data_IF_961449568888
#
_entry.id   IF_961449568888
#
_cell.length_a   1.000
_cell.length_b   1.000
_cell.length_c   1.000
_cell.angle_alpha   90.00
_cell.angle_beta   90.00
_cell.angle_gamma   90.00
#
_symmetry.space_group_name_H-M   'P 1'
#
loop_
_entity.id
_entity.type
_entity.pdbx_description
1 polymer ?
#
# COMPACT_ATOMS: atom_id res chain seq x y z
N UNK A 1 -25.89 80.86 -13.18
CA UNK A 1 -25.67 80.04 -11.96
C UNK A 1 -25.59 78.66 -12.13
N UNK A 2 -24.48 78.38 -12.65
CA UNK A 2 -24.09 76.57 -12.71
C UNK A 2 -24.80 75.89 -12.18
N UNK A 3 -25.07 74.53 -12.64
CA UNK A 3 -25.77 73.49 -12.07
C UNK A 3 -24.43 72.60 -11.56
N UNK A 4 -24.80 72.01 -10.72
CA UNK A 4 -23.50 71.45 -9.86
C UNK A 4 -23.60 69.44 -10.51
N UNK A 5 -22.83 69.54 -11.94
CA UNK A 5 -22.42 67.74 -11.81
C UNK A 5 -21.52 66.88 -10.83
N UNK A 6 -22.75 66.11 -10.50
CA UNK A 6 -21.91 65.27 -9.27
C UNK A 6 -21.44 64.49 -9.84
N UNK A 7 -20.07 64.44 -9.86
CA UNK A 7 -18.69 63.55 -9.97
C UNK A 7 -18.93 62.04 -9.60
N UNK A 8 -19.67 60.65 -10.22
CA UNK A 8 -19.82 59.30 -9.83
C UNK A 8 -18.62 59.43 -8.90
N UNK A 9 -18.72 58.81 -7.77
CA UNK A 9 -17.19 57.96 -6.59
C UNK A 9 -16.84 56.73 -7.58
N UNK A 10 -15.80 56.71 -7.98
CA UNK A 10 -15.38 55.33 -8.26
C UNK A 10 -14.64 55.22 -7.28
N UNK A 11 -14.76 53.42 -6.43
CA UNK A 11 -13.64 53.05 -5.62
C UNK A 11 -12.79 52.48 -5.80
N UNK A 12 -11.45 52.97 -5.94
CA UNK A 12 -10.67 52.64 -5.98
C UNK A 12 -9.50 51.07 -5.91
N UNK A 13 -10.48 50.17 -5.86
CA UNK A 13 -10.67 49.14 -5.81
C UNK A 13 -10.48 48.35 -7.26
N UNK A 14 -11.40 49.01 -7.97
CA UNK A 14 -11.49 47.98 -9.38
C UNK A 14 -11.03 47.76 -10.39
N UNK A 15 -9.71 48.55 -10.39
CA UNK A 15 -8.45 48.07 -11.33
C UNK A 15 -7.41 46.71 -10.71
N UNK A 16 -7.81 46.33 -9.63
CA UNK A 16 -7.19 44.65 -8.74
C UNK A 16 -7.84 44.15 -9.65
N UNK A 17 -9.20 43.62 -9.63
CA UNK A 17 -9.76 43.12 -10.40
C UNK A 17 -9.80 42.59 -11.77
N UNK A 18 -9.67 43.46 -12.53
CA UNK A 18 -9.75 43.32 -13.65
C UNK A 18 -8.18 42.82 -14.93
N UNK A 19 -7.25 42.41 -13.86
CA UNK A 19 -6.05 41.53 -14.61
C UNK A 19 -6.15 39.72 -13.73
N UNK A 20 -7.23 39.56 -13.53
CA UNK A 20 -7.49 38.15 -13.53
C UNK A 20 -7.81 37.73 -14.98
N UNK A 21 -7.11 36.71 -15.31
CA UNK A 21 -7.14 36.53 -16.70
C UNK A 21 -8.33 35.66 -17.01
N UNK A 22 -8.79 35.77 -18.37
CA UNK A 22 -10.35 35.21 -18.38
C UNK A 22 -9.66 34.27 -18.83
N UNK A 23 -8.80 32.80 -18.21
CA UNK A 23 -7.89 32.02 -18.54
C UNK A 23 -8.39 30.58 -17.94
N UNK A 24 -9.43 30.72 -17.18
CA UNK A 24 -10.06 29.36 -16.22
C UNK A 24 -11.58 29.64 -17.00
N UNK A 25 -11.84 29.77 -18.40
CA UNK A 25 -13.26 29.56 -19.12
C UNK A 25 -13.94 28.50 -19.92
N UNK A 26 -13.01 27.20 -20.21
CA UNK A 26 -13.57 26.85 -21.28
C UNK A 26 -13.32 24.91 -20.17
N UNK A 27 -14.10 24.50 -20.46
CA UNK A 27 -14.27 22.73 -19.95
C UNK A 27 -13.45 22.10 -20.54
N UNK A 28 -12.89 22.38 -21.78
CA UNK A 28 -11.68 22.27 -22.32
C UNK A 28 -10.44 22.19 -21.73
N UNK A 29 -10.33 23.25 -20.83
CA UNK A 29 -8.87 23.31 -20.33
C UNK A 29 -9.16 22.25 -19.16
N UNK A 30 -10.44 22.18 -18.14
CA UNK A 30 -10.32 20.75 -17.57
C UNK A 30 -10.03 19.62 -18.14
N UNK A 31 -10.43 19.44 -19.04
CA UNK A 31 -11.10 18.27 -19.68
C UNK A 31 -9.16 17.91 -20.20
N UNK A 32 -8.47 18.67 -20.61
CA UNK A 32 -7.34 18.63 -20.63
C UNK A 32 -6.05 18.52 -19.60
N UNK A 33 -6.28 18.76 -18.17
CA UNK A 33 -5.60 18.82 -17.48
C UNK A 33 -6.28 17.23 -16.55
N UNK A 34 -7.59 16.73 -16.56
CA UNK A 34 -7.40 15.08 -16.55
C UNK A 34 -6.87 14.40 -17.54
N UNK A 35 -7.02 14.61 -18.26
CA UNK A 35 -6.68 13.79 -19.72
C UNK A 35 -4.93 13.45 -19.13
N UNK A 36 -4.37 14.69 -18.84
CA UNK A 36 -2.86 14.70 -18.45
C UNK A 36 -2.57 14.24 -17.17
N UNK A 37 -3.59 14.25 -16.07
CA UNK A 37 -2.81 13.34 -14.67
C UNK A 37 -3.53 12.35 -15.25
N UNK A 38 -4.31 11.82 -15.80
CA UNK A 38 -4.73 9.85 -15.87
C UNK A 38 -3.61 9.61 -16.52
N UNK A 39 -3.15 10.55 -17.93
CA UNK A 39 -2.01 9.26 -18.55
C UNK A 39 -0.85 9.18 -17.47
N UNK A 40 -0.37 10.37 -16.98
CA UNK A 40 0.39 10.84 -15.71
C UNK A 40 0.12 9.34 -14.84
N UNK A 41 -0.91 9.64 -14.13
CA UNK A 41 -1.24 8.77 -13.11
C UNK A 41 -1.09 7.27 -13.69
N UNK A 42 -1.91 7.31 -14.76
CA UNK A 42 -1.51 5.56 -15.34
C UNK A 42 -0.34 5.34 -15.60
N UNK A 43 0.82 6.23 -16.09
CA UNK A 43 1.76 5.81 -16.85
C UNK A 43 2.77 5.47 -15.60
N UNK A 44 2.50 6.26 -14.61
CA UNK A 44 3.04 5.55 -12.92
C UNK A 44 2.71 4.71 -12.26
N UNK A 45 1.57 4.26 -12.63
CA UNK A 45 0.95 2.55 -12.32
C UNK A 45 1.45 1.82 -13.10
N UNK A 46 1.79 1.77 -14.05
CA UNK A 46 2.39 1.01 -15.33
C UNK A 46 4.15 0.85 -15.20
N UNK A 47 4.42 2.05 -14.65
CA UNK A 47 6.19 2.44 -14.49
C UNK A 47 6.55 1.54 -12.66
N UNK A 48 5.64 1.72 -12.05
CA UNK A 48 5.78 0.71 -10.67
C UNK A 48 5.06 -0.44 -10.28
N UNK A 49 4.50 -1.04 -11.20
CA UNK A 49 4.30 -2.27 -11.54
C UNK A 49 6.09 -3.24 -11.45
N UNK A 50 6.22 -3.22 -10.57
CA UNK A 50 7.42 -4.69 -10.35
C UNK A 50 7.06 -5.61 -11.45
N UNK A 51 7.92 -5.87 -12.63
CA UNK A 51 7.60 -7.16 -13.28
C UNK A 51 7.40 -8.35 -12.65
N UNK A 52 5.81 -8.61 -12.56
CA UNK A 52 5.47 -10.21 -12.67
C UNK A 52 6.99 -11.01 -13.08
N UNK A 53 7.81 -11.74 -12.38
CA UNK A 53 8.78 -12.58 -12.58
C UNK A 53 7.88 -13.78 -13.01
N UNK A 54 7.92 -13.85 -14.50
CA UNK A 54 7.20 -15.26 -14.81
C UNK A 54 8.13 -16.35 -14.70
N UNK A 55 8.67 -16.44 -13.79
CA UNK A 55 9.69 -17.71 -13.09
C UNK A 55 8.51 -18.45 -13.74
N UNK A 56 9.00 -19.71 -13.85
CA UNK A 56 7.86 -20.02 -13.81
C UNK A 56 7.39 -21.04 -12.77
N UNK A 57 6.27 -21.41 -11.94
CA UNK A 57 5.74 -22.05 -11.34
C UNK A 57 5.44 -22.99 -11.75
N UNK A 58 6.76 -23.76 -11.98
CA UNK A 58 7.25 -25.29 -12.26
C UNK A 58 8.56 -25.62 -11.12
N UNK A 59 8.61 -24.75 -10.00
CA UNK A 59 8.49 -25.39 -8.48
C UNK A 59 7.13 -25.86 -8.49
N UNK A 60 7.52 -27.47 -8.22
CA UNK A 60 5.73 -27.99 -7.68
C UNK A 60 6.04 -27.44 -5.95
N UNK A 61 5.12 -26.35 -5.72
CA UNK A 61 5.04 -25.79 -4.55
C UNK A 61 4.07 -26.92 -3.83
N UNK A 62 4.09 -28.30 -3.49
CA UNK A 62 3.74 -29.20 -2.59
C UNK A 62 3.05 -28.99 -1.50
N UNK A 63 1.75 -28.26 -1.81
CA UNK A 63 1.71 -28.15 -0.46
C UNK A 63 1.83 -28.38 1.05
N UNK A 64 2.24 -28.71 2.48
CA UNK A 64 2.32 -29.74 3.32
C UNK A 64 0.88 -30.19 3.27
N UNK A 65 0.85 -31.97 3.05
CA UNK A 65 0.09 -32.64 3.44
C UNK A 65 -0.24 -33.55 4.71
N UNK A 66 -1.49 -33.14 5.22
CA UNK A 66 -1.44 -33.94 6.29
C UNK A 66 -0.61 -35.44 6.31
N UNK A 67 -0.67 -35.55 7.96
CA UNK A 67 0.38 -36.98 7.86
C UNK A 67 1.50 -37.06 6.90
N UNK A 68 2.21 -36.24 6.18
CA UNK A 68 3.70 -36.11 6.01
C UNK A 68 4.55 -35.40 7.00
N UNK A 69 5.81 -35.14 7.05
CA UNK A 69 6.38 -34.64 7.46
C UNK A 69 6.67 -33.15 7.10
N UNK A 70 6.97 -32.14 8.04
CA UNK A 70 6.49 -30.93 7.86
C UNK A 70 7.87 -30.74 7.02
N UNK A 71 8.38 -30.11 5.98
CA UNK A 71 9.49 -28.95 5.03
C UNK A 71 10.32 -29.19 6.06
N UNK A 72 11.50 -29.15 6.30
CA UNK A 72 12.45 -28.31 7.17
C UNK A 72 13.03 -27.17 6.88
N UNK A 73 13.04 -26.40 7.52
CA UNK A 73 13.44 -24.90 7.57
C UNK A 73 14.20 -24.17 8.62
N UNK A 74 15.34 -23.46 8.00
CA UNK A 74 15.80 -22.29 9.49
C UNK A 74 15.45 -21.54 9.21
N UNK A 75 15.73 -20.61 10.61
CA UNK A 75 14.74 -19.22 10.39
C UNK A 75 15.67 -18.25 11.60
N UNK A 76 16.19 -17.04 10.88
CA UNK A 76 16.72 -16.50 12.60
C UNK A 76 15.49 -15.81 13.14
N UNK A 77 15.69 -16.10 14.30
CA UNK A 77 14.81 -15.77 15.33
C UNK A 77 14.65 -14.06 15.59
N UNK A 78 13.75 -12.96 16.01
CA UNK A 78 14.16 -11.86 16.41
C UNK A 78 15.32 -11.45 17.38
N UNK A 79 15.82 -12.35 18.45
CA UNK A 79 16.71 -12.48 19.40
C UNK A 79 18.08 -12.89 18.80
N UNK A 80 17.84 -13.23 17.02
CA UNK A 80 19.33 -13.59 16.70
C UNK A 80 19.79 -14.81 16.81
N UNK A 81 19.14 -15.74 17.36
CA UNK A 81 19.25 -16.96 17.18
C UNK A 81 18.68 -17.67 16.17
N UNK A 82 19.35 -19.01 15.65
CA UNK A 82 18.67 -19.81 14.43
C UNK A 82 17.71 -20.76 15.22
N UNK A 83 16.63 -20.67 14.56
CA UNK A 83 15.78 -21.55 14.58
C UNK A 83 15.45 -22.59 13.65
N UNK A 84 15.91 -24.13 13.90
CA UNK A 84 15.35 -25.58 12.89
C UNK A 84 14.30 -25.40 13.44
N UNK A 85 13.18 -26.46 12.38
CA UNK A 85 12.40 -27.27 12.48
C UNK A 85 12.21 -28.42 12.79
N UNK A 86 13.30 -28.90 12.53
CA UNK A 86 13.96 -30.64 12.78
C UNK A 86 13.83 -30.68 14.33
N UNK A 87 14.92 -29.49 15.14
CA UNK A 87 15.36 -30.10 16.57
C UNK A 87 13.88 -29.72 17.07
N UNK A 88 13.48 -29.56 16.98
CA UNK A 88 11.61 -29.99 17.80
C UNK A 88 11.00 -30.98 17.69
N UNK A 89 11.95 -31.78 16.79
CA UNK A 89 11.34 -33.86 16.72
C UNK A 89 12.59 -34.44 17.73
N UNK A 90 12.03 -35.27 18.43
CA UNK A 90 12.71 -36.56 19.47
C UNK A 90 13.46 -37.75 18.70
N UNK A 91 14.00 -38.02 19.00
CA UNK A 91 15.21 -39.20 18.54
C UNK A 91 14.50 -40.40 18.36
N UNK A 92 13.01 -40.59 19.50
CA UNK A 92 12.56 -41.36 18.97
C UNK A 92 11.13 -41.30 17.73
N UNK A 93 11.46 -40.20 17.14
CA UNK A 93 10.47 -39.81 15.99
C UNK A 93 9.07 -39.77 16.43
N UNK A 94 8.84 -39.95 17.94
CA UNK A 94 7.86 -38.73 17.82
C UNK A 94 7.65 -37.62 18.21
N UNK A 95 6.90 -36.78 16.86
CA UNK A 95 6.93 -34.71 17.30
C UNK A 95 6.95 -34.65 18.89
N UNK A 96 7.53 -33.97 19.26
CA UNK A 96 8.11 -33.41 20.56
C UNK A 96 6.94 -32.23 20.49
N UNK A 97 6.80 -30.67 21.24
CA UNK A 97 5.97 -30.03 21.58
C UNK A 97 4.87 -29.38 19.86
N UNK A 98 3.63 -29.87 19.90
CA UNK A 98 3.18 -29.37 18.63
C UNK A 98 3.84 -27.85 18.28
N UNK A 99 3.96 -27.43 17.09
CA UNK A 99 4.36 -25.87 16.65
C UNK A 99 3.18 -25.79 15.88
N UNK A 100 3.09 -24.48 15.97
CA UNK A 100 2.01 -23.63 15.12
C UNK A 100 2.72 -22.69 14.49
N UNK A 101 2.99 -22.81 12.99
CA UNK A 101 3.70 -21.87 12.15
C UNK A 101 2.59 -20.59 11.61
N UNK A 102 2.53 -20.03 11.96
CA UNK A 102 1.63 -18.64 11.62
C UNK A 102 2.56 -17.48 10.79
N UNK A 103 1.56 -17.14 9.03
CA UNK A 103 2.42 -16.24 8.41
C UNK A 103 1.75 -15.20 8.17
N UNK A 104 2.52 -14.08 8.94
CA UNK A 104 1.92 -12.73 9.37
C UNK A 104 2.97 -11.74 8.72
N UNK A 105 2.70 -10.26 8.85
CA UNK A 105 3.39 -8.99 8.17
C UNK A 105 2.71 -7.99 9.65
N UNK A 106 3.96 -7.19 10.22
CA UNK A 106 3.28 -6.17 10.58
C UNK A 106 2.47 -4.72 10.12
N UNK A 107 2.40 -4.80 8.92
CA UNK A 107 1.09 -4.39 8.27
C UNK A 107 -0.34 -5.10 7.86
N UNK A 108 -0.27 -6.16 8.67
CA UNK A 108 -1.43 -6.74 8.07
C UNK A 108 -2.23 -7.00 9.52
N UNK A 109 -3.71 -5.79 9.01
CA UNK A 109 -4.37 -5.69 10.09
C UNK A 109 -5.07 -6.87 10.69
N UNK A 110 -5.63 -7.86 9.85
CA UNK A 110 -6.45 -9.02 10.39
C UNK A 110 -5.37 -9.77 11.56
N UNK A 111 -4.41 -9.75 11.12
CA UNK A 111 -3.18 -10.75 11.80
C UNK A 111 -3.21 -9.63 12.93
N UNK A 112 -3.13 -8.70 13.32
CA UNK A 112 -2.97 -7.92 14.21
C UNK A 112 -3.86 -8.12 15.29
N UNK A 113 -5.11 -8.46 14.78
CA UNK A 113 -6.23 -8.92 15.95
C UNK A 113 -6.33 -10.29 16.25
N UNK A 114 -5.77 -11.05 15.93
CA UNK A 114 -5.60 -12.39 15.77
C UNK A 114 -5.08 -12.87 16.63
N UNK A 115 -3.44 -11.86 16.68
CA UNK A 115 -2.00 -12.25 17.18
C UNK A 115 -2.71 -12.33 19.13
N UNK A 116 -3.33 -11.76 19.71
CA UNK A 116 -3.70 -11.32 21.08
C UNK A 116 -4.53 -12.56 21.71
N UNK A 117 -5.10 -13.67 20.92
CA UNK A 117 -5.98 -15.08 21.18
C UNK A 117 -4.87 -16.18 21.13
N UNK A 118 -4.13 -16.22 20.19
CA UNK A 118 -2.55 -17.20 20.21
C UNK A 118 -2.11 -16.96 21.24
N UNK A 119 -1.65 -15.97 21.31
CA UNK A 119 -0.51 -15.52 23.04
C UNK A 119 -0.72 -15.78 24.05
N UNK A 120 -3.21 -15.89 23.99
CA UNK A 120 -3.39 -16.23 25.36
C UNK A 120 -3.20 -18.20 25.45
N UNK A 121 -2.61 -18.56 24.58
CA UNK A 121 -3.54 -20.15 24.17
C UNK A 121 -1.93 -20.50 24.28
N UNK A 122 -0.19 -20.21 24.33
CA UNK A 122 0.41 -20.99 24.23
C UNK A 122 1.43 -20.84 25.83
#
# INVERSE_FOLDING_TARGET
MAKGEKRPFSPPYTHIYAKIPLMLQTTRSWLILFLLTALLGGGWVVYSREPVAEERFTSIIEAPIVGHLAPDFTLATPDGDSFTLISTIDRSGTAGKPVVLNFWATWCGPCRIEMPHMQATS
#
